data_IF_991914638062
#
_entry.id   IF_991914638062
#
_cell.length_a   1.000
_cell.length_b   1.000
_cell.length_c   1.000
_cell.angle_alpha   90.00
_cell.angle_beta   90.00
_cell.angle_gamma   90.00
#
_symmetry.space_group_name_H-M   'P 1'
#
loop_
_entity.id
_entity.type
_entity.pdbx_description
1 polymer ?
#
# COMPACT_ATOMS: atom_id res chain seq x y z
N UNK A 1 -56.91 54.57 -16.44
CA UNK A 1 -57.30 53.82 -17.80
C UNK A 1 -56.43 54.13 -18.80
N UNK A 2 -55.97 53.65 -19.48
CA UNK A 2 -54.85 53.63 -20.74
C UNK A 2 -53.36 53.80 -19.97
N UNK A 3 -52.43 53.48 -20.49
CA UNK A 3 -52.06 51.94 -21.56
C UNK A 3 -50.97 50.93 -21.59
N UNK A 4 -51.12 49.91 -21.80
CA UNK A 4 -50.46 48.96 -22.02
C UNK A 4 -49.88 49.36 -23.40
N UNK A 5 -48.30 49.11 -23.21
CA UNK A 5 -47.25 49.00 -24.14
C UNK A 5 -45.92 48.56 -23.39
N UNK A 6 -45.45 47.17 -23.52
CA UNK A 6 -44.48 46.87 -24.89
C UNK A 6 -43.17 47.16 -24.37
N UNK A 7 -42.77 45.48 -23.80
CA UNK A 7 -40.98 45.68 -23.72
C UNK A 7 -41.11 44.06 -23.87
N UNK A 8 -41.22 43.06 -24.75
CA UNK A 8 -40.17 43.00 -25.55
C UNK A 8 -39.27 41.91 -24.96
N UNK A 9 -39.57 40.90 -25.23
CA UNK A 9 -38.79 40.04 -25.98
C UNK A 9 -37.72 40.57 -26.12
N UNK A 10 -36.41 40.21 -25.17
CA UNK A 10 -35.04 40.80 -25.49
C UNK A 10 -34.07 40.41 -24.51
N UNK A 11 -34.39 39.10 -23.59
CA UNK A 11 -33.28 38.26 -23.00
C UNK A 11 -33.66 37.00 -23.20
N UNK A 12 -33.69 36.38 -24.25
CA UNK A 12 -33.24 35.36 -25.04
C UNK A 12 -31.48 35.31 -24.90
N UNK A 13 -31.37 35.20 -23.80
CA UNK A 13 -29.82 34.51 -23.35
C UNK A 13 -30.01 33.75 -21.83
N UNK A 14 -30.71 33.20 -21.85
CA UNK A 14 -30.73 32.53 -20.60
C UNK A 14 -30.15 31.20 -21.36
N UNK A 15 -28.74 30.71 -21.40
CA UNK A 15 -27.98 29.70 -22.06
C UNK A 15 -27.91 28.56 -20.51
N UNK A 16 -28.98 28.09 -20.31
CA UNK A 16 -28.66 26.85 -19.78
C UNK A 16 -27.91 25.74 -19.65
N UNK A 17 -27.04 25.55 -20.30
CA UNK A 17 -26.07 24.48 -20.55
C UNK A 17 -26.05 23.64 -19.27
N UNK A 18 -27.17 23.21 -19.23
CA UNK A 18 -27.43 21.91 -17.77
C UNK A 18 -26.24 21.01 -18.91
N UNK A 19 -25.36 20.88 -19.28
CA UNK A 19 -24.47 19.58 -19.96
C UNK A 19 -23.38 19.93 -18.40
N UNK A 20 -23.53 19.63 -17.07
CA UNK A 20 -22.75 18.95 -15.99
C UNK A 20 -22.82 17.50 -16.23
N UNK A 21 -22.63 17.27 -17.47
CA UNK A 21 -20.98 16.48 -17.28
C UNK A 21 -20.63 16.03 -15.67
N UNK A 22 -21.28 14.97 -15.33
CA UNK A 22 -21.06 14.22 -14.54
C UNK A 22 -19.70 13.32 -15.04
N UNK A 23 -18.39 14.00 -15.66
CA UNK A 23 -17.08 13.65 -15.39
C UNK A 23 -16.67 13.77 -14.47
N UNK A 24 -17.31 12.93 -12.72
CA UNK A 24 -16.62 12.72 -12.17
C UNK A 24 -15.81 11.35 -12.16
N UNK A 25 -14.46 11.54 -13.17
CA UNK A 25 -13.51 11.01 -13.01
C UNK A 25 -12.98 11.69 -12.02
N UNK A 26 -13.39 11.55 -10.57
CA UNK A 26 -12.60 11.80 -9.49
C UNK A 26 -11.32 10.89 -9.73
N UNK A 27 -10.35 12.07 -10.04
CA UNK A 27 -9.10 11.27 -10.56
C UNK A 27 -8.58 11.36 -8.96
N UNK A 28 -8.68 10.50 -8.10
CA UNK A 28 -8.34 10.01 -7.07
C UNK A 28 -7.12 9.80 -7.56
N UNK A 29 -5.83 10.61 -7.28
CA UNK A 29 -4.35 9.69 -7.13
C UNK A 29 -4.08 9.06 -6.41
N UNK A 30 -3.69 7.76 -7.09
CA UNK A 30 -3.89 6.42 -6.28
C UNK A 30 -2.77 6.83 -4.57
N UNK A 31 -3.41 6.33 -3.30
CA UNK A 31 -2.93 6.61 -2.47
C UNK A 31 -1.72 5.93 -2.52
N UNK A 32 -0.74 6.76 -2.33
CA UNK A 32 0.71 6.30 -1.62
C UNK A 32 0.74 5.00 -0.43
N UNK A 33 1.90 4.92 -0.60
CA UNK A 33 2.00 3.68 0.87
C UNK A 33 1.49 4.20 2.42
N UNK A 34 0.97 5.33 2.84
CA UNK A 34 1.06 5.99 3.47
C UNK A 34 -0.59 5.91 3.79
N UNK A 35 -1.12 5.27 2.99
CA UNK A 35 -2.53 4.91 3.05
C UNK A 35 -2.76 3.24 4.24
N UNK A 36 -1.33 3.04 4.62
CA UNK A 36 -1.44 1.81 5.65
C UNK A 36 -0.55 2.02 5.98
N UNK A 37 -0.16 3.25 6.87
CA UNK A 37 0.74 3.50 7.74
C UNK A 37 0.22 3.51 9.69
N UNK A 38 1.06 2.98 10.17
CA UNK A 38 0.38 2.07 11.73
C UNK A 38 -0.01 1.13 11.81
N UNK A 39 -0.62 0.64 10.37
CA UNK A 39 -0.51 -1.16 10.57
C UNK A 39 0.43 -1.95 10.10
N UNK A 40 0.61 -3.20 11.20
CA UNK A 40 1.05 -4.29 11.24
C UNK A 40 0.36 -5.33 10.95
N UNK A 41 1.63 -6.30 10.19
CA UNK A 41 1.10 -7.67 9.44
C UNK A 41 2.11 -8.61 10.05
N UNK A 42 1.22 -10.16 10.15
CA UNK A 42 2.39 -11.63 10.13
C UNK A 42 2.00 -12.26 9.55
N UNK A 43 2.78 -13.50 9.11
CA UNK A 43 2.45 -14.42 8.05
C UNK A 43 1.69 -15.54 8.84
N UNK A 44 1.11 -15.85 7.97
CA UNK A 44 0.43 -16.79 8.48
C UNK A 44 1.12 -18.44 8.10
N UNK A 45 1.78 -18.50 7.98
CA UNK A 45 2.71 -19.64 7.84
C UNK A 45 4.23 -19.06 8.02
N UNK A 46 4.75 -20.36 8.77
CA UNK A 46 5.92 -19.94 9.10
C UNK A 46 7.38 -20.94 8.25
N UNK A 47 8.50 -20.18 7.72
CA UNK A 47 9.80 -20.26 7.29
C UNK A 47 10.81 -20.31 8.04
N UNK A 48 12.00 -21.04 7.35
CA UNK A 48 13.13 -20.97 7.62
C UNK A 48 14.11 -20.03 7.60
N UNK A 49 13.95 -19.13 8.55
CA UNK A 49 15.26 -17.85 8.62
C UNK A 49 16.42 -17.86 9.18
N UNK A 50 16.85 -19.03 9.52
CA UNK A 50 18.08 -20.00 9.95
C UNK A 50 19.38 -19.15 9.51
N UNK A 51 19.13 -18.66 7.85
CA UNK A 51 20.58 -18.03 7.20
C UNK A 51 20.44 -16.52 7.37
N UNK A 52 19.63 -16.32 8.72
CA UNK A 52 19.63 -14.76 9.12
C UNK A 52 20.26 -14.68 10.20
N UNK A 53 19.25 -15.71 11.09
CA UNK A 53 19.66 -16.07 12.63
C UNK A 53 19.52 -17.35 13.03
N UNK A 54 20.26 -18.04 13.50
CA UNK A 54 20.35 -20.17 13.75
C UNK A 54 18.77 -20.22 14.89
N UNK A 55 18.41 -18.87 15.47
CA UNK A 55 17.36 -19.18 16.33
C UNK A 55 16.11 -19.43 15.42
N UNK A 56 16.08 -18.71 14.29
CA UNK A 56 14.23 -18.43 13.46
C UNK A 56 14.14 -19.83 12.60
N UNK A 57 13.95 -20.32 13.36
CA UNK A 57 13.05 -21.98 12.34
C UNK A 57 12.63 -22.86 13.06
N UNK A 58 11.56 -23.06 13.17
CA UNK A 58 10.72 -21.98 12.55
C UNK A 58 10.36 -20.35 12.36
N UNK A 59 10.23 -19.55 11.43
CA UNK A 59 9.78 -17.86 11.85
C UNK A 59 8.80 -17.75 10.65
N UNK A 60 8.07 -16.31 11.43
CA UNK A 60 7.03 -15.68 11.13
C UNK A 60 7.87 -14.54 10.95
N UNK A 61 7.42 -14.05 9.16
CA UNK A 61 7.28 -12.92 8.81
C UNK A 61 6.29 -11.64 9.58
N UNK A 62 7.06 -10.79 9.96
CA UNK A 62 6.23 -9.27 10.18
C UNK A 62 6.37 -8.38 9.51
N UNK A 63 5.81 -7.56 8.92
CA UNK A 63 5.60 -6.84 7.87
C UNK A 63 4.82 -5.25 8.83
N UNK A 64 5.01 -4.04 9.13
CA UNK A 64 5.18 -2.77 9.82
C UNK A 64 5.42 -1.34 8.61
N UNK A 65 4.13 -0.68 8.51
CA UNK A 65 4.11 0.15 7.15
C UNK A 65 4.08 1.70 8.41
N UNK A 66 5.17 2.61 8.58
CA UNK A 66 5.14 3.72 9.29
C UNK A 66 6.37 4.57 8.40
N UNK A 67 5.76 5.57 8.35
CA UNK A 67 6.43 6.88 8.24
C UNK A 67 6.39 7.04 6.46
N UNK A 68 6.03 5.87 5.91
CA UNK A 68 5.71 5.70 4.33
C UNK A 68 6.68 5.03 4.26
N UNK A 69 7.20 4.09 5.11
CA UNK A 69 8.39 3.02 4.60
C UNK A 69 7.86 1.63 4.87
N UNK A 70 8.53 0.59 4.78
CA UNK A 70 8.10 -0.30 5.18
C UNK A 70 9.09 -1.27 6.03
N UNK A 71 9.04 -1.54 7.37
CA UNK A 71 9.93 -2.49 8.21
C UNK A 71 9.22 -4.16 8.03
N UNK A 72 10.27 -4.73 8.14
CA UNK A 72 10.27 -6.47 7.58
C UNK A 72 11.30 -7.17 8.63
N UNK A 73 10.77 -7.81 9.47
CA UNK A 73 11.43 -8.83 10.33
C UNK A 73 11.28 -10.43 10.45
N UNK A 74 11.93 -10.83 10.67
CA UNK A 74 11.38 -12.40 10.89
C UNK A 74 11.35 -13.02 12.60
N UNK A 75 10.57 -13.27 13.35
CA UNK A 75 10.00 -13.70 14.32
C UNK A 75 10.07 -14.92 14.82
N UNK A 76 10.37 -15.28 16.08
CA UNK A 76 9.97 -16.94 16.72
C UNK A 76 8.28 -16.73 17.18
N UNK A 77 8.21 -15.58 17.53
CA UNK A 77 6.59 -15.68 17.86
C UNK A 77 5.62 -14.58 16.83
N UNK A 78 3.95 -14.86 17.20
CA UNK A 78 3.71 -14.19 15.48
C UNK A 78 2.25 -13.37 16.80
N UNK A 79 2.63 -13.37 18.39
CA UNK A 79 1.51 -12.62 18.45
C UNK A 79 2.33 -11.50 19.19
N UNK A 80 3.61 -10.85 19.59
CA UNK A 80 4.15 -9.62 19.79
C UNK A 80 4.29 -9.05 18.33
N UNK A 81 4.51 -7.65 18.94
CA UNK A 81 5.32 -7.08 17.50
C UNK A 81 6.77 -7.24 17.46
N UNK A 82 7.50 -7.70 16.72
CA UNK A 82 9.46 -7.39 17.03
C UNK A 82 9.56 -5.51 17.02
N UNK A 83 10.53 -5.36 17.55
CA UNK A 83 11.55 -4.57 17.08
C UNK A 83 11.90 -4.42 16.06
N UNK A 84 11.79 -3.62 15.17
CA UNK A 84 11.86 -3.33 13.65
C UNK A 84 13.49 -2.76 13.77
N UNK A 85 14.52 -3.80 12.87
CA UNK A 85 16.02 -3.19 12.44
C UNK A 85 16.14 -1.75 12.22
N UNK A 86 15.54 -1.84 10.99
CA UNK A 86 15.12 -0.50 10.01
C UNK A 86 13.62 -0.74 8.98
N UNK A 87 13.23 0.95 8.65
CA UNK A 87 12.19 0.90 7.74
C UNK A 87 13.15 1.42 6.03
N UNK A 88 12.58 0.37 5.34
CA UNK A 88 13.14 0.73 4.12
C UNK A 88 11.93 1.28 2.99
N UNK A 89 12.36 2.55 2.14
CA UNK A 89 11.84 3.19 1.27
C UNK A 89 11.09 2.63 0.33
N UNK A 90 10.22 2.58 -0.13
CA UNK A 90 9.00 1.81 -0.79
C UNK A 90 8.51 2.84 -2.02
N UNK A 91 8.48 2.34 -3.74
CA UNK A 91 8.12 3.03 -4.82
C UNK A 91 7.04 2.33 -4.85
N UNK A 92 5.98 2.95 -5.72
CA UNK A 92 4.66 2.06 -6.06
C UNK A 92 3.24 3.21 -5.91
N UNK A 93 2.08 2.31 -6.05
CA UNK A 93 0.73 3.12 -6.18
C UNK A 93 -0.12 2.36 -6.00
N UNK A 94 -1.45 2.10 -4.99
CA UNK A 94 -2.74 2.12 -4.98
C UNK A 94 -2.36 0.78 -3.82
N UNK A 95 -1.87 -0.65 -4.85
CA UNK A 95 -1.86 -1.71 -3.85
C UNK A 95 -0.60 -2.54 -4.09
N UNK A 96 0.16 -2.05 -5.10
CA UNK A 96 1.54 -2.96 -5.61
C UNK A 96 2.60 -1.72 -5.49
N UNK A 97 3.50 -2.10 -4.69
CA UNK A 97 4.58 -1.51 -4.03
C UNK A 97 5.76 -2.29 -4.31
N UNK A 98 7.19 -1.82 -4.76
CA UNK A 98 8.40 -2.51 -4.69
C UNK A 98 9.13 -1.82 -3.52
N UNK A 99 10.18 -2.76 -2.59
CA UNK A 99 11.04 -2.15 -1.40
C UNK A 99 12.51 -2.48 -1.99
N UNK A 100 13.16 -1.87 -1.62
CA UNK A 100 14.76 -1.91 -1.65
C UNK A 100 15.56 -1.78 -0.53
N UNK A 101 16.73 -2.60 0.19
CA UNK A 101 17.42 -1.95 1.25
C UNK A 101 18.31 -0.82 0.95
N UNK A 102 18.37 -0.68 -0.64
CA UNK A 102 19.44 0.04 -0.77
C UNK A 102 21.03 0.09 -0.59
N UNK A 103 21.29 -1.54 0.06
CA UNK A 103 22.42 -2.04 -0.09
C UNK A 103 22.41 -3.03 -1.06
N UNK A 104 21.65 -3.08 -1.98
CA UNK A 104 21.87 -3.97 -2.67
C UNK A 104 21.18 -6.11 -1.63
N UNK A 105 21.21 -5.97 -0.51
CA UNK A 105 20.99 -7.00 0.00
C UNK A 105 19.61 -7.82 -0.35
N UNK A 106 18.53 -6.60 -0.07
CA UNK A 106 17.08 -7.32 -0.12
C UNK A 106 16.12 -6.45 -1.11
N UNK A 107 15.51 -6.95 -1.55
CA UNK A 107 14.65 -6.24 -2.70
C UNK A 107 13.45 -7.02 -2.74
N UNK A 108 12.37 -6.42 -2.94
CA UNK A 108 10.93 -7.15 -3.32
C UNK A 108 9.65 -6.35 -3.47
N UNK A 109 8.88 -7.02 -3.70
CA UNK A 109 7.14 -6.37 -4.03
C UNK A 109 6.25 -6.83 -3.21
N UNK A 110 5.36 -5.52 -2.24
CA UNK A 110 4.24 -6.01 -1.52
C UNK A 110 2.91 -5.97 -2.03
N UNK A 111 1.92 -6.74 -2.24
CA UNK A 111 1.00 -6.68 -2.45
C UNK A 111 -0.63 -6.58 -1.63
N UNK A 112 -0.70 -5.06 -1.09
CA UNK A 112 -2.26 -4.98 -0.36
C UNK A 112 -3.27 -5.62 -0.45
N UNK A 113 -3.88 -6.22 0.41
CA UNK A 113 -5.50 -6.14 0.04
C UNK A 113 -5.92 -4.99 1.73
N UNK A 114 -7.42 -4.75 1.24
CA UNK A 114 -7.58 -4.24 3.14
C UNK A 114 -7.47 -5.22 4.27
N UNK A 115 -7.06 -6.14 4.43
CA UNK A 115 -6.79 -7.22 5.61
C UNK A 115 -5.46 -7.80 5.73
N UNK A 116 -4.34 -7.84 4.40
CA UNK A 116 -3.34 -8.72 4.20
C UNK A 116 -2.22 -7.55 3.39
N UNK A 117 -1.14 -8.14 3.46
CA UNK A 117 0.13 -8.04 2.64
C UNK A 117 0.69 -9.03 2.18
N UNK A 118 1.03 -9.37 0.81
CA UNK A 118 1.30 -10.12 0.35
C UNK A 118 2.81 -9.69 0.36
N UNK A 119 3.91 -10.27 0.72
CA UNK A 119 5.68 -9.96 0.45
C UNK A 119 6.00 -11.15 -0.53
N UNK A 120 6.69 -10.71 -1.54
CA UNK A 120 7.46 -11.30 -2.42
C UNK A 120 9.16 -10.56 -2.85
N UNK A 121 9.93 -11.56 -1.83
CA UNK A 121 11.83 -11.52 -2.25
C UNK A 121 11.89 -11.35 -3.47
N UNK A 122 12.75 -10.55 -4.38
CA UNK A 122 13.17 -10.78 -5.83
C UNK A 122 14.55 -11.03 -5.58
N UNK A 123 15.20 -10.56 -4.13
CA UNK A 123 16.42 -11.10 -3.58
C UNK A 123 16.15 -10.65 -1.97
N UNK A 124 16.93 -12.34 -1.66
CA UNK A 124 17.34 -12.08 0.11
C UNK A 124 18.71 -13.00 -0.36
N UNK A 125 19.54 -12.24 0.03
CA UNK A 125 21.50 -13.01 0.10
C UNK A 125 21.27 -13.80 1.56
N UNK A 126 20.64 -13.60 2.41
CA UNK A 126 20.86 -14.50 3.69
C UNK A 126 19.71 -15.45 3.36
N UNK A 127 18.32 -15.65 3.42
CA UNK A 127 17.72 -16.32 2.99
C UNK A 127 17.68 -16.82 1.50
N UNK A 128 18.35 -16.75 0.43
CA UNK A 128 17.84 -17.33 -0.91
C UNK A 128 16.87 -18.04 -1.11
N UNK A 129 16.09 -19.09 -0.11
CA UNK A 129 15.44 -19.88 -0.13
C UNK A 129 14.22 -19.54 -0.66
N UNK A 130 13.55 -18.34 0.12
CA UNK A 130 12.65 -17.81 -0.04
C UNK A 130 12.13 -16.47 -0.95
N UNK A 131 13.25 -16.65 -2.06
CA UNK A 131 13.34 -15.95 -3.80
C UNK A 131 12.03 -16.11 -4.20
N UNK A 132 11.43 -15.33 -4.79
CA UNK A 132 10.08 -16.03 -5.69
C UNK A 132 9.20 -16.63 -5.05
N UNK A 133 8.61 -16.35 -3.65
CA UNK A 133 7.78 -17.34 -3.11
C UNK A 133 6.79 -16.20 -2.25
N UNK A 134 5.53 -16.65 -2.45
CA UNK A 134 4.45 -15.45 -2.04
C UNK A 134 4.72 -15.76 -0.27
N UNK A 135 4.37 -14.80 0.49
CA UNK A 135 4.39 -15.20 1.86
C UNK A 135 3.35 -13.80 2.18
N UNK A 136 2.27 -14.68 2.52
CA UNK A 136 1.26 -13.77 3.07
C UNK A 136 1.15 -13.63 4.53
N UNK A 137 0.66 -11.93 4.28
CA UNK A 137 0.85 -11.72 6.31
C UNK A 137 -0.44 -11.28 6.32
N UNK A 138 -1.61 -11.42 7.25
CA UNK A 138 -2.50 -11.06 7.82
C UNK A 138 -2.15 -9.84 8.90
N UNK A 139 -2.87 -8.43 8.52
CA UNK A 139 -3.34 -7.71 9.48
C UNK A 139 -3.97 -8.23 11.21
N UNK A 140 -2.54 -7.54 11.99
CA UNK A 140 -2.80 -8.22 13.63
C UNK A 140 -3.99 -6.63 14.02
#
# INVERSE_FOLDING_TARGET
MNKKILSIIFSLFLVCLFSISCSNSEQTDPKGIEQYNGNTYVSTETFDASGFDPSLNPAYMWVSIKDSKVGIYASIDNNTEPTYQGYMNVEGSGTDYTFDSGDGYVSGTLKFTDSSVTVRFTKNIAMPSIEGQDIVCNKK
#
